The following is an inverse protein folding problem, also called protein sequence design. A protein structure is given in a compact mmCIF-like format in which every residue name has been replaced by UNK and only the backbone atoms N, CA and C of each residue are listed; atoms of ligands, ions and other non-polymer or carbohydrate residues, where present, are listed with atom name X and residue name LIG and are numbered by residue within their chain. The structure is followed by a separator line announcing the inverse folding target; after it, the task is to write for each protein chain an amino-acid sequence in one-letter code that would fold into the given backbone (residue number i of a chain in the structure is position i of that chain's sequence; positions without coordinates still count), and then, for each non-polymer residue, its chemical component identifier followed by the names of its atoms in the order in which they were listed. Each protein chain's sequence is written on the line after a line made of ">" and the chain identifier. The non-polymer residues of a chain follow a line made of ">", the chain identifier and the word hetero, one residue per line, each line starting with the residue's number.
data_IF_128718168664
#
_entry.id   IF_128718168664
#
_cell.length_a   1.000
_cell.length_b   1.000
_cell.length_c   1.000
_cell.angle_alpha   90.00
_cell.angle_beta   90.00
_cell.angle_gamma   90.00
#
_symmetry.space_group_name_H-M   'P 1'
#
loop_
_entity.id
_entity.type
_entity.pdbx_description
1 polymer ?
#
# COMPACT_ATOMS: atom_id res chain seq x y z
N UNK A 1 16.75 -12.99 -11.87
CA UNK A 1 15.41 -13.11 -12.39
C UNK A 1 15.20 -12.00 -11.77
N UNK A 2 14.13 -11.00 -12.44
CA UNK A 2 13.32 -10.24 -11.33
C UNK A 2 12.08 -10.61 -10.79
N UNK A 3 11.64 -10.48 -9.55
CA UNK A 3 10.27 -10.85 -9.05
C UNK A 3 9.34 -10.08 -10.36
N UNK A 4 7.72 -10.02 -9.78
CA UNK A 4 6.97 -9.42 -10.68
C UNK A 4 6.58 -8.11 -10.02
N UNK A 5 6.42 -7.52 -11.37
CA UNK A 5 6.41 -5.91 -10.23
C UNK A 5 5.43 -5.51 -9.34
N UNK A 6 3.92 -6.69 -9.40
CA UNK A 6 3.53 -6.54 -8.00
C UNK A 6 4.40 -6.44 -6.84
N UNK A 7 5.56 -7.43 -6.84
CA UNK A 7 6.11 -7.41 -5.24
C UNK A 7 7.36 -6.26 -5.44
N UNK A 8 7.81 -5.43 -6.67
CA UNK A 8 8.63 -4.78 -6.71
C UNK A 8 7.86 -3.44 -5.98
N UNK A 9 6.45 -3.37 -6.37
CA UNK A 9 6.02 -2.27 -6.03
C UNK A 9 5.96 -2.16 -4.31
N UNK A 10 5.01 -3.45 -3.80
CA UNK A 10 4.94 -3.79 -2.55
C UNK A 10 6.23 -3.41 -1.50
N UNK A 11 7.49 -3.75 -2.01
CA UNK A 11 8.32 -3.79 -0.92
C UNK A 11 9.32 -2.48 -1.29
N UNK A 12 8.93 -2.06 -2.86
CA UNK A 12 9.15 -0.30 -2.41
C UNK A 12 7.90 0.41 -1.34
N UNK A 13 6.90 0.26 -1.46
CA UNK A 13 5.73 0.59 -0.46
C UNK A 13 6.37 0.62 0.76
N UNK A 14 6.67 -0.63 1.21
CA UNK A 14 7.26 -1.26 2.68
C UNK A 14 8.35 0.01 3.00
N UNK A 15 9.83 -0.29 1.91
CA UNK A 15 10.57 0.81 2.27
C UNK A 15 9.93 2.43 2.55
N UNK A 16 8.95 3.00 1.80
CA UNK A 16 8.74 4.05 1.93
C UNK A 16 7.91 4.83 2.76
N UNK A 17 7.33 3.40 3.82
CA UNK A 17 6.51 3.80 4.92
C UNK A 17 7.28 3.20 6.04
N UNK A 18 8.27 3.18 6.29
CA UNK A 18 9.10 2.48 7.12
C UNK A 18 9.79 3.45 7.67
N UNK A 19 9.57 3.48 8.92
CA UNK A 19 10.16 4.84 9.80
C UNK A 19 9.93 6.03 9.76
N UNK A 20 8.33 5.99 9.61
CA UNK A 20 6.99 7.18 9.87
C UNK A 20 7.21 7.44 11.75
N UNK A 21 6.85 8.55 11.88
CA UNK A 21 7.20 9.07 13.58
C UNK A 21 6.31 8.17 14.13
N UNK A 22 4.90 7.52 13.83
CA UNK A 22 4.05 6.88 14.88
C UNK A 22 4.34 5.10 14.48
N UNK A 23 4.30 4.61 13.59
CA UNK A 23 4.37 3.42 13.18
C UNK A 23 6.60 2.82 13.31
N UNK A 24 6.86 3.41 12.86
CA UNK A 24 8.28 3.52 12.91
C UNK A 24 8.92 2.60 11.67
N UNK A 25 8.88 1.03 12.52
CA UNK A 25 9.35 -0.21 11.58
C UNK A 25 8.29 -1.41 11.34
N UNK A 26 7.00 -1.08 12.10
CA UNK A 26 5.61 -1.67 11.87
C UNK A 26 4.95 -1.63 10.84
N UNK A 27 5.78 -1.78 9.60
CA UNK A 27 5.15 -2.15 7.87
C UNK A 27 4.99 -3.49 7.89
N UNK A 28 4.16 -3.91 6.92
CA UNK A 28 3.85 -5.25 7.26
C UNK A 28 3.06 -6.06 5.93
N UNK A 29 3.77 -6.19 4.71
CA UNK A 29 3.27 -6.61 3.91
C UNK A 29 2.63 -8.52 3.80
N UNK A 30 1.66 -9.08 3.17
CA UNK A 30 1.82 -10.44 2.51
C UNK A 30 1.10 -10.41 4.54
N UNK A 31 0.64 -9.61 5.48
CA UNK A 31 0.34 -10.39 6.92
C UNK A 31 -1.41 -9.89 7.21
N UNK A 32 -1.79 -11.74 7.45
CA UNK A 32 -3.22 -11.83 7.93
C UNK A 32 -3.96 -10.72 9.36
N UNK A 33 -4.82 -10.12 9.61
CA UNK A 33 -5.25 -10.31 11.02
C UNK A 33 -5.71 -11.06 11.62
N UNK A 34 -5.63 -11.39 12.84
CA UNK A 34 -5.47 -10.09 13.64
C UNK A 34 -3.87 -9.79 14.07
N UNK A 35 -3.47 -8.77 14.75
CA UNK A 35 -1.87 -8.19 15.08
C UNK A 35 -1.91 -8.45 16.71
N UNK A 36 -0.95 -8.80 17.30
CA UNK A 36 -0.77 -8.89 18.63
C UNK A 36 -0.43 -7.21 19.11
N UNK A 37 -0.83 -7.13 20.28
CA UNK A 37 -0.70 -5.87 20.51
C UNK A 37 0.71 -5.14 20.64
N UNK A 38 1.67 -6.04 20.89
CA UNK A 38 2.69 -4.99 20.45
C UNK A 38 3.24 -4.98 19.44
N UNK A 39 2.18 -4.79 18.28
CA UNK A 39 2.59 -4.44 16.77
C UNK A 39 1.60 -3.31 16.53
N UNK A 40 1.40 -2.71 17.41
CA UNK A 40 0.48 -1.80 17.46
C UNK A 40 1.21 -0.41 17.64
N UNK A 41 0.87 0.83 16.82
CA UNK A 41 0.08 0.74 15.71
C UNK A 41 0.94 0.20 14.61
N UNK A 42 0.51 0.04 13.52
CA UNK A 42 0.78 -0.73 12.70
C UNK A 42 0.44 -0.61 11.47
N UNK A 43 1.42 -0.46 10.21
CA UNK A 43 0.26 -0.59 8.81
C UNK A 43 0.49 -1.98 7.87
N UNK A 44 -0.10 -2.48 7.43
CA UNK A 44 -0.71 -3.67 6.65
C UNK A 44 -0.55 -2.79 5.21
N UNK A 45 0.01 -3.50 4.38
CA UNK A 45 -0.38 -3.32 2.82
C UNK A 45 -0.50 -4.40 2.33
N UNK A 46 -1.67 -3.97 1.32
CA UNK A 46 -2.44 -5.13 0.08
C UNK A 46 -2.38 -4.66 -0.45
N UNK A 47 -2.53 -5.63 -1.76
CA UNK A 47 -2.55 -5.04 -3.12
C UNK A 47 -4.24 -5.60 -3.66
N UNK A 48 -4.89 -5.33 -3.92
CA UNK A 48 -6.48 -5.45 -3.67
C UNK A 48 -7.07 -6.05 -5.27
N UNK A 49 -6.43 -5.07 -6.18
CA UNK A 49 -7.17 -5.76 -7.31
C UNK A 49 -6.38 -4.92 -8.79
N UNK A 50 -6.46 -5.23 -10.39
CA UNK A 50 -6.01 -4.47 -11.16
C UNK A 50 -6.46 -4.92 -12.11
N UNK A 51 -6.67 -3.62 -12.98
CA UNK A 51 -7.65 -3.69 -14.51
C UNK A 51 -6.18 -3.46 -15.34
N UNK A 52 -6.23 -4.15 -16.79
CA UNK A 52 -5.05 -3.59 -17.62
C UNK A 52 -5.96 -3.52 -19.16
N UNK A 53 -5.40 -2.76 -19.98
CA UNK A 53 -5.59 -2.16 -21.04
C UNK A 53 -4.83 -2.36 -22.36
N UNK A 54 -4.53 -2.63 -22.98
CA UNK A 54 -3.56 -3.01 -24.15
C UNK A 54 -3.29 -1.68 -24.46
N UNK A 55 -2.48 -0.98 -25.20
CA UNK A 55 -1.93 0.15 -25.69
C UNK A 55 -1.45 0.02 -26.81
N UNK A 56 -0.95 -1.62 -27.14
CA UNK A 56 -0.35 -2.17 -28.28
C UNK A 56 -1.44 -2.93 -29.05
N UNK A 57 -1.42 -3.50 -30.08
CA UNK A 57 -2.75 -4.50 -31.12
C UNK A 57 -1.19 -5.35 -31.46
N UNK A 58 -0.20 -5.80 -30.81
CA UNK A 58 0.58 -6.45 -31.39
C UNK A 58 0.52 -7.83 -30.64
N UNK A 59 1.04 -9.37 -31.08
CA UNK A 59 1.41 -10.39 -30.62
C UNK A 59 1.93 -10.37 -28.73
N UNK A 60 2.69 -9.17 -28.87
CA UNK A 60 3.22 -8.85 -27.41
C UNK A 60 2.70 -7.58 -27.39
N UNK A 61 1.37 -7.16 -26.78
CA UNK A 61 0.82 -6.07 -26.24
C UNK A 61 1.71 -5.56 -25.16
N UNK A 62 2.22 -4.23 -24.72
CA UNK A 62 1.82 -3.60 -24.18
C UNK A 62 0.82 -3.12 -23.31
N UNK A 63 1.07 -3.71 -22.18
CA UNK A 63 -0.44 -3.43 -20.53
C UNK A 63 -0.10 -2.16 -20.25
N UNK A 64 -1.21 -0.88 -19.99
CA UNK A 64 -1.24 -0.14 -19.22
C UNK A 64 -1.99 -1.02 -18.19
N UNK A 65 -1.39 -1.10 -16.81
CA UNK A 65 -2.20 -1.56 -15.43
C UNK A 65 -1.96 -0.31 -14.46
N UNK A 66 -3.64 -0.28 -14.29
CA UNK A 66 -3.80 0.41 -12.74
C UNK A 66 -4.19 -0.54 -11.72
N UNK A 67 -3.28 -0.14 -10.86
CA UNK A 67 -3.42 -1.14 -9.57
C UNK A 67 -3.92 -0.35 -8.49
N UNK A 68 -5.25 -1.22 -7.92
CA UNK A 68 -5.36 -0.38 -6.67
C UNK A 68 -5.45 -1.20 -5.40
N UNK A 69 -4.26 -0.45 -4.33
CA UNK A 69 -3.79 -1.17 -3.23
C UNK A 69 -4.54 -0.26 -1.64
N UNK A 70 -4.10 -0.87 -0.70
CA UNK A 70 -4.63 -0.38 0.37
C UNK A 70 -3.30 -0.26 1.17
N UNK A 71 -3.70 0.66 2.47
CA UNK A 71 -2.55 1.04 3.60
C UNK A 71 -3.52 0.84 4.63
N UNK A 72 -3.42 -0.11 5.12
CA UNK A 72 -4.76 -0.45 6.53
C UNK A 72 -3.29 0.43 7.80
N UNK A 73 -3.93 1.08 8.52
CA UNK A 73 -3.14 1.72 9.92
C UNK A 73 -4.11 1.18 10.79
N UNK A 74 -3.59 0.18 12.00
CA UNK A 74 -3.93 -0.65 12.57
C UNK A 74 -3.63 -0.41 13.99
N UNK A 75 -4.61 0.22 14.75
CA UNK A 75 -4.19 0.62 16.10
C UNK A 75 -5.03 -0.30 17.57
N UNK A 76 -4.23 -0.16 18.34
CA UNK A 76 -5.13 -1.15 19.23
C UNK A 76 -4.90 -0.10 20.76
N UNK A 77 -6.34 0.79 21.06
CA UNK A 77 -5.99 2.01 22.45
C UNK A 77 -7.09 1.98 22.86
N UNK A 78 -7.09 2.14 24.30
CA UNK A 78 -8.30 2.87 24.76
C UNK A 78 -8.63 3.90 24.80
N UNK A 79 -8.22 4.65 24.68
CA UNK A 79 -8.40 6.55 24.12
C UNK A 79 -7.54 7.13 22.98
N UNK A 80 -8.33 8.02 22.72
CA UNK A 80 -7.59 8.84 21.46
C UNK A 80 -7.43 7.89 20.31
N UNK A 81 -7.65 6.66 19.81
CA UNK A 81 -7.73 5.68 18.89
C UNK A 81 -7.55 7.00 17.59
N UNK A 82 -8.97 7.55 17.81
CA UNK A 82 -8.98 7.90 16.05
C UNK A 82 -8.05 9.56 15.97
N UNK A 83 -7.68 9.87 16.69
CA UNK A 83 -6.22 11.15 16.42
C UNK A 83 -5.11 9.94 16.50
N UNK A 84 -4.79 9.14 16.64
CA UNK A 84 -4.02 8.10 16.68
C UNK A 84 -4.16 7.76 14.57
N UNK A 85 -5.00 7.27 14.54
CA UNK A 85 -5.28 6.65 13.13
C UNK A 85 -5.12 7.88 11.97
N UNK A 86 -5.71 8.85 12.27
CA UNK A 86 -5.54 10.36 11.89
C UNK A 86 -4.47 10.95 12.02
N UNK A 87 -3.29 10.97 12.54
CA UNK A 87 -2.20 10.91 12.82
C UNK A 87 -1.26 9.81 11.68
N UNK A 88 -1.58 8.78 11.66
CA UNK A 88 -1.03 7.91 10.85
C UNK A 88 -1.25 7.96 9.49
N UNK A 89 -2.64 8.20 9.27
CA UNK A 89 -2.92 8.76 7.93
C UNK A 89 -2.20 10.11 7.46
N UNK A 90 -2.04 10.83 8.21
CA UNK A 90 -1.12 12.05 7.71
C UNK A 90 -0.06 11.49 7.32
N UNK A 91 0.75 11.20 8.36
CA UNK A 91 2.15 10.60 7.93
C UNK A 91 2.02 9.80 6.72
N UNK A 92 1.44 9.08 6.35
CA UNK A 92 1.53 8.15 5.09
C UNK A 92 1.02 8.66 3.81
N UNK A 93 0.09 9.39 3.83
CA UNK A 93 -0.71 10.05 2.68
C UNK A 93 0.60 11.46 2.32
N UNK A 94 1.65 12.19 3.15
CA UNK A 94 2.38 12.87 3.08
C UNK A 94 3.65 11.59 2.42
N UNK A 95 3.94 10.35 2.92
CA UNK A 95 4.90 9.94 2.70
C UNK A 95 5.05 9.23 0.96
N UNK A 96 3.52 8.87 0.35
CA UNK A 96 2.99 8.48 -0.76
C UNK A 96 2.97 9.68 -1.24
N UNK A 97 3.09 10.78 -1.34
CA UNK A 97 3.25 11.92 -2.53
C UNK A 97 3.88 11.87 -3.44
N UNK A 98 5.08 11.62 -2.53
CA UNK A 98 6.37 11.02 -2.92
C UNK A 98 6.36 10.50 -4.11
N UNK A 99 5.41 9.54 -4.39
CA UNK A 99 5.58 8.62 -5.34
C UNK A 99 6.92 7.11 -4.78
N UNK A 100 7.09 6.68 -5.64
CA UNK A 100 8.10 5.50 -5.36
C UNK A 100 9.04 5.37 -6.74
N UNK A 101 10.15 4.93 -6.73
CA UNK A 101 11.14 4.58 -7.69
C UNK A 101 11.38 3.30 -8.14
N UNK A 102 11.15 2.40 -9.65
CA UNK A 102 11.59 1.45 -9.87
C UNK A 102 12.14 1.31 -10.85
N UNK A 103 13.57 1.24 -11.39
CA UNK A 103 14.65 0.97 -12.18
C UNK A 103 14.45 2.37 -12.84
N UNK A 104 14.85 3.36 -11.80
CA UNK A 104 14.94 4.53 -12.02
C UNK A 104 13.86 5.13 -12.45
N UNK A 105 12.54 4.91 -12.54
CA UNK A 105 11.33 5.69 -13.14
C UNK A 105 10.39 5.74 -11.82
N UNK A 106 9.57 7.22 -11.89
CA UNK A 106 9.14 7.28 -10.80
C UNK A 106 7.70 7.27 -11.02
N UNK A 107 7.13 6.52 -9.53
CA UNK A 107 5.63 6.10 -9.86
C UNK A 107 5.11 6.72 -9.24
N UNK A 108 3.82 7.24 -9.49
CA UNK A 108 3.03 8.39 -8.71
C UNK A 108 1.68 7.52 -8.01
N UNK A 109 1.30 7.46 -6.86
CA UNK A 109 0.14 7.49 -6.51
C UNK A 109 -1.21 8.28 -6.38
N UNK A 110 -2.27 7.57 -6.98
CA UNK A 110 -3.34 8.63 -6.54
C UNK A 110 -4.27 8.42 -5.81
N UNK A 111 -4.28 9.39 -4.59
CA UNK A 111 -5.48 8.63 -3.32
C UNK A 111 -6.63 9.01 -3.94
N UNK A 112 -7.20 7.43 -3.26
CA UNK A 112 -8.61 7.13 -3.57
C UNK A 112 -9.75 7.03 -2.58
N UNK A 113 -9.38 7.22 -1.76
CA UNK A 113 -10.44 7.15 -0.36
C UNK A 113 -9.83 6.73 0.90
N UNK A 114 -10.93 6.64 1.78
CA UNK A 114 -10.71 5.48 2.70
C UNK A 114 -11.72 5.39 3.36
N UNK A 115 -11.42 3.93 3.95
CA UNK A 115 -12.75 3.38 4.96
C UNK A 115 -12.39 3.20 6.35
N UNK A 116 -13.24 3.16 7.19
CA UNK A 116 -12.72 2.95 8.98
C UNK A 116 -13.50 1.57 9.17
N UNK A 117 -13.06 0.86 9.68
CA UNK A 117 -13.21 -0.23 10.39
C UNK A 117 -13.09 -0.44 12.03
N UNK A 118 -13.84 -0.82 12.74
CA UNK A 118 -13.68 -1.00 14.45
C UNK A 118 -13.86 -2.89 15.17
N UNK A 119 -13.08 -2.78 15.60
CA UNK A 119 -13.32 -4.34 16.44
C UNK A 119 -13.94 -4.06 17.74
N UNK A 120 -14.98 -4.81 18.20
CA UNK A 120 -14.84 -4.39 19.84
C UNK A 120 -14.43 -6.27 20.48
N UNK A 121 -13.45 -5.64 21.25
CA UNK A 121 -12.88 -6.35 22.45
C UNK A 121 -12.65 -6.05 23.19
N UNK A 122 -11.66 -6.35 24.42
CA UNK A 122 -11.31 -6.14 25.38
C UNK A 122 -10.52 -5.04 25.48
N UNK A 123 -9.55 -4.78 24.03
CA UNK A 123 -8.91 -3.26 23.63
C UNK A 123 -9.33 -3.05 22.56
N UNK A 124 -10.19 -2.04 22.14
CA UNK A 124 -10.90 -2.02 20.77
C UNK A 124 -9.27 -1.98 19.66
N UNK A 125 -9.81 -2.15 18.64
CA UNK A 125 -9.22 -2.13 17.28
C UNK A 125 -9.83 -1.57 16.11
N UNK A 126 -8.84 -0.21 16.24
CA UNK A 126 -9.16 0.75 14.65
C UNK A 126 -8.39 0.33 13.55
N UNK A 127 -9.26 0.49 12.01
CA UNK A 127 -8.65 0.51 11.12
C UNK A 127 -9.29 1.47 10.05
N UNK A 128 -8.17 1.91 10.15
CA UNK A 128 -8.18 3.39 8.96
C UNK A 128 -7.33 2.70 7.87
N UNK A 129 -8.12 2.34 6.57
CA UNK A 129 -8.06 1.96 5.33
C UNK A 129 -8.07 3.56 4.40
N UNK A 130 -6.46 3.59 3.60
CA UNK A 130 -6.49 4.41 2.71
C UNK A 130 -6.39 3.95 1.49
N UNK A 131 -7.02 4.03 0.53
CA UNK A 131 -7.34 3.59 -0.87
C UNK A 131 -5.88 4.35 -1.72
N UNK A 132 -5.43 4.13 -2.35
CA UNK A 132 -4.59 4.70 -3.49
C UNK A 132 -4.67 3.42 -4.82
N UNK A 133 -4.62 4.65 -5.96
CA UNK A 133 -4.29 3.75 -7.35
C UNK A 133 -2.75 3.89 -8.08
N UNK A 134 -2.04 3.21 -8.56
CA UNK A 134 -1.03 3.13 -9.25
C UNK A 134 -1.14 2.88 -10.46
N UNK A 135 -0.79 3.83 -11.72
CA UNK A 135 -1.01 3.20 -12.87
C UNK A 135 0.86 2.84 -13.70
N UNK A 136 0.77 1.99 -13.97
CA UNK A 136 2.15 1.62 -14.77
C UNK A 136 1.91 0.64 -15.90
N UNK A 137 3.27 0.55 -16.62
CA UNK A 137 3.05 -0.22 -17.87
C UNK A 137 4.11 -1.31 -17.86
N UNK A 138 3.60 -3.02 -18.42
CA UNK A 138 4.84 -3.38 -19.07
C UNK A 138 3.87 -4.05 -19.89
N UNK A 139 5.29 -5.05 -20.67
CA UNK A 139 4.77 -5.88 -21.72
C UNK A 139 4.27 -7.10 -21.29
N UNK A 140 3.27 -8.22 -21.72
CA UNK A 140 2.47 -8.85 -21.94
C UNK A 140 3.80 -9.95 -21.30
N UNK A 141 4.53 -10.46 -21.89
CA UNK A 141 5.53 -11.39 -21.88
C UNK A 141 6.58 -10.97 -20.63
N UNK A 142 6.80 -9.35 -20.29
CA UNK A 142 7.30 -8.86 -18.89
C UNK A 142 6.87 -8.69 -17.97
N UNK A 143 6.03 -9.51 -17.35
CA UNK A 143 5.25 -8.44 -16.41
C UNK A 143 6.10 -8.30 -14.98
N UNK A 144 7.93 -8.70 -14.97
CA UNK A 144 8.71 -8.31 -14.00
C UNK A 144 9.35 -6.84 -14.13
N UNK A 145 9.06 -6.41 -15.68
CA UNK A 145 9.63 -5.07 -16.24
C UNK A 145 8.93 -4.11 -16.86
N UNK A 146 9.35 -2.94 -16.22
CA UNK A 146 8.29 -1.49 -16.60
C UNK A 146 8.50 -1.59 -17.92
N UNK A 147 7.87 -1.18 -18.98
CA UNK A 147 8.02 -0.75 -20.06
C UNK A 147 7.97 0.68 -20.62
#
# INVERSE_FOLDING_TARGET
>A
VANHLHKQIRDAIVTALTGLTTTGSRVYANRLMPLPDVLSPSLLITLDEESAIPLTFTANPIYERTLSLSVAAVAKATSALDDTLDQISKEVEAALAGGITLSGRRLDFTYAGMSFDDEQSDKPVGIKRMSFNLVYSSAANAPDVLS
#
